data_IF_222492127904
#
_entry.id   IF_222492127904
#
_cell.length_a   1.000
_cell.length_b   1.000
_cell.length_c   1.000
_cell.angle_alpha   90.00
_cell.angle_beta   90.00
_cell.angle_gamma   90.00
#
_symmetry.space_group_name_H-M   'P 1'
#
loop_
_entity.id
_entity.type
_entity.pdbx_description
1 polymer ?
#
# COMPACT_ATOMS: atom_id res chain seq x y z
N UNK A 1 -1.95 -35.16 31.55
CA UNK A 1 -1.71 -34.68 29.96
C UNK A 1 -1.51 -33.32 30.05
N UNK A 2 -2.39 -32.48 29.75
CA UNK A 2 -2.21 -31.18 28.95
C UNK A 2 -1.08 -30.73 29.53
N UNK A 3 -0.72 -30.99 30.99
CA UNK A 3 0.46 -29.62 31.48
C UNK A 3 1.81 -30.05 31.03
N UNK A 4 1.36 -31.51 30.44
CA UNK A 4 3.02 -32.07 30.07
C UNK A 4 3.06 -31.08 28.75
N UNK A 5 1.93 -31.60 27.81
CA UNK A 5 1.97 -31.12 26.42
C UNK A 5 2.17 -29.24 26.55
N UNK A 6 1.60 -28.57 27.42
CA UNK A 6 1.57 -27.48 27.02
C UNK A 6 2.66 -27.24 27.06
N UNK A 7 3.79 -27.68 28.04
CA UNK A 7 5.24 -26.98 28.68
C UNK A 7 5.93 -27.81 27.53
N UNK A 8 5.69 -28.66 26.46
CA UNK A 8 6.49 -29.61 25.75
C UNK A 8 6.27 -28.76 24.18
N UNK A 9 5.21 -28.27 24.13
CA UNK A 9 4.79 -26.68 22.75
C UNK A 9 5.51 -25.51 23.22
N UNK A 10 5.58 -24.83 24.27
CA UNK A 10 5.90 -23.52 24.68
C UNK A 10 7.39 -23.56 24.14
N UNK A 11 8.37 -24.45 23.82
CA UNK A 11 9.29 -23.85 23.06
C UNK A 11 9.22 -23.36 21.64
N UNK A 12 8.26 -24.22 20.90
CA UNK A 12 8.24 -24.59 19.55
C UNK A 12 7.52 -23.20 19.20
N UNK A 13 6.53 -23.04 20.45
CA UNK A 13 5.47 -21.28 20.09
C UNK A 13 6.52 -19.99 20.56
N UNK A 14 6.67 -20.56 21.32
CA UNK A 14 7.12 -18.61 22.17
C UNK A 14 8.86 -18.12 21.77
N UNK A 15 9.77 -19.03 21.79
CA UNK A 15 11.12 -18.90 20.89
C UNK A 15 10.76 -18.17 19.29
N UNK A 16 9.84 -18.55 18.05
CA UNK A 16 9.79 -18.11 16.82
C UNK A 16 8.67 -16.56 17.36
N UNK A 17 7.74 -16.52 18.27
CA UNK A 17 7.64 -15.08 18.23
C UNK A 17 8.13 -14.43 19.02
N UNK A 18 8.80 -14.38 20.10
CA UNK A 18 10.15 -13.88 20.97
C UNK A 18 11.03 -13.69 20.44
N UNK A 19 11.21 -14.28 18.84
CA UNK A 19 12.13 -13.82 17.86
C UNK A 19 11.73 -13.00 17.03
N UNK A 20 10.82 -12.77 16.61
CA UNK A 20 9.85 -12.12 15.81
C UNK A 20 9.65 -11.01 16.56
N UNK A 21 9.04 -10.44 18.13
CA UNK A 21 9.01 -9.26 18.79
C UNK A 21 10.38 -8.68 18.82
N UNK A 22 11.69 -9.64 19.05
CA UNK A 22 12.81 -8.20 18.85
C UNK A 22 13.57 -8.27 17.81
N UNK A 23 13.08 -8.80 16.52
CA UNK A 23 13.15 -7.70 15.21
C UNK A 23 12.21 -6.52 15.44
N UNK A 24 11.24 -7.26 15.56
CA UNK A 24 10.36 -5.52 15.02
C UNK A 24 10.74 -4.73 16.32
N UNK A 25 11.05 -5.06 17.72
CA UNK A 25 11.85 -3.99 18.70
C UNK A 25 13.37 -3.25 18.25
N UNK A 26 13.95 -4.13 17.64
CA UNK A 26 15.11 -3.29 16.47
C UNK A 26 14.80 -2.89 15.33
N UNK A 27 13.81 -3.00 14.82
CA UNK A 27 13.53 -1.88 13.58
C UNK A 27 12.44 -0.86 13.71
N UNK A 28 11.84 -1.00 15.01
CA UNK A 28 11.34 0.36 15.72
C UNK A 28 12.44 1.11 16.07
N UNK A 29 13.44 0.70 16.82
CA UNK A 29 14.15 1.49 17.75
C UNK A 29 15.34 2.22 16.47
N UNK A 30 15.65 1.32 15.30
CA UNK A 30 16.39 1.73 14.40
C UNK A 30 15.76 2.91 13.41
N UNK A 31 13.92 2.76 12.97
CA UNK A 31 13.57 3.39 12.31
C UNK A 31 12.80 4.75 12.78
N UNK A 32 12.54 4.83 14.92
CA UNK A 32 12.74 5.70 15.59
C UNK A 32 13.06 7.34 14.86
N UNK A 33 14.43 7.31 14.70
CA UNK A 33 14.88 8.65 14.44
C UNK A 33 14.14 9.38 13.34
N UNK A 34 13.85 8.21 12.45
CA UNK A 34 13.25 8.81 11.13
C UNK A 34 11.35 9.17 11.06
N UNK A 35 11.10 8.64 11.79
CA UNK A 35 9.67 8.50 11.85
C UNK A 35 9.15 10.05 11.93
N UNK A 36 8.31 10.78 10.75
CA UNK A 36 7.88 12.09 10.58
C UNK A 36 6.53 11.95 11.81
N UNK A 37 5.25 11.44 11.49
CA UNK A 37 4.64 11.16 11.90
C UNK A 37 3.77 9.71 12.26
N UNK A 38 2.71 9.46 13.27
CA UNK A 38 2.28 8.53 13.01
C UNK A 38 2.71 7.55 14.40
N UNK A 39 2.22 6.44 14.37
CA UNK A 39 2.79 5.39 15.61
C UNK A 39 2.62 4.30 15.09
N UNK A 40 3.86 2.96 15.76
CA UNK A 40 3.37 2.18 15.46
C UNK A 40 2.19 0.96 15.80
N UNK A 41 1.03 0.14 15.07
CA UNK A 41 0.25 -0.32 15.27
C UNK A 41 0.56 -1.83 16.28
N UNK A 42 0.78 -1.61 17.55
CA UNK A 42 1.68 -3.05 18.06
C UNK A 42 0.49 -3.88 18.26
N UNK A 43 -0.70 -3.51 18.38
CA UNK A 43 -2.13 -4.63 18.25
C UNK A 43 -1.74 -5.91 16.69
N UNK A 44 -0.97 -5.06 15.39
CA UNK A 44 -0.76 -5.88 14.71
C UNK A 44 0.19 -6.50 15.61
N UNK A 45 1.05 -6.15 15.64
CA UNK A 45 2.61 -7.08 15.56
C UNK A 45 2.31 -8.18 16.95
N UNK A 46 1.05 -7.77 17.42
CA UNK A 46 0.98 -8.64 18.81
C UNK A 46 0.05 -9.79 17.70
N UNK A 47 -0.67 -9.47 17.07
CA UNK A 47 -0.87 -10.54 15.95
C UNK A 47 -0.92 -11.57 15.34
N UNK A 48 0.51 -10.83 14.75
CA UNK A 48 1.34 -11.77 14.26
C UNK A 48 2.70 -12.32 15.02
N UNK A 49 2.75 -12.30 16.35
CA UNK A 49 3.89 -12.61 17.02
C UNK A 49 2.38 -13.98 17.49
N UNK A 50 1.32 -13.75 17.57
CA UNK A 50 0.33 -15.08 18.30
C UNK A 50 0.00 -15.58 16.80
N UNK A 51 0.22 -15.59 15.78
CA UNK A 51 -0.41 -16.27 14.49
C UNK A 51 1.09 -17.58 14.36
N UNK A 52 2.46 -16.47 14.31
CA UNK A 52 3.66 -17.24 14.22
C UNK A 52 3.75 -18.28 15.80
N UNK A 53 3.31 -17.69 17.04
CA UNK A 53 3.54 -19.15 17.99
C UNK A 53 2.42 -20.03 17.58
N UNK A 54 1.05 -19.68 17.36
CA UNK A 54 -0.18 -20.73 16.83
C UNK A 54 0.44 -21.34 15.86
N UNK A 55 0.96 -21.04 14.80
CA UNK A 55 1.87 -22.21 13.27
C UNK A 55 3.06 -23.18 14.05
N UNK A 56 3.92 -22.49 15.68
CA UNK A 56 4.68 -23.40 16.26
C UNK A 56 3.75 -24.33 16.89
N UNK A 57 2.92 -24.30 17.31
CA UNK A 57 2.05 -24.63 18.18
C UNK A 57 1.23 -26.07 17.60
N UNK A 58 0.69 -25.58 16.14
CA UNK A 58 0.43 -26.31 15.48
C UNK A 58 1.20 -27.61 14.78
N UNK A 59 2.54 -26.92 14.15
CA UNK A 59 3.66 -27.64 13.73
C UNK A 59 4.62 -28.83 14.62
N UNK A 60 4.34 -28.69 15.93
CA UNK A 60 4.60 -29.24 17.22
C UNK A 60 3.54 -30.17 17.07
N UNK A 61 2.26 -30.21 17.40
CA UNK A 61 1.33 -31.12 17.00
C UNK A 61 1.09 -32.43 15.87
N UNK A 62 1.51 -31.46 14.34
CA UNK A 62 1.72 -32.60 13.33
C UNK A 62 3.32 -32.91 13.50
N UNK A 63 4.46 -32.90 14.20
CA UNK A 63 5.20 -33.93 14.26
C UNK A 63 4.76 -34.95 15.87
N UNK A 64 4.07 -34.45 16.23
CA UNK A 64 3.80 -35.82 17.22
C UNK A 64 2.80 -36.70 16.64
N UNK A 65 2.10 -36.24 15.59
CA UNK A 65 1.17 -37.24 14.77
C UNK A 65 1.91 -38.14 13.69
N UNK A 66 2.81 -37.16 12.86
CA UNK A 66 3.55 -37.92 12.40
C UNK A 66 5.14 -37.48 12.42
N UNK A 67 5.78 -38.97 12.34
CA UNK A 67 7.41 -39.59 12.76
C UNK A 67 8.02 -39.41 11.34
N UNK A 68 7.93 -38.60 10.64
CA UNK A 68 8.46 -38.27 9.21
C UNK A 68 9.40 -37.31 9.16
N UNK A 69 10.42 -37.74 9.07
CA UNK A 69 12.03 -36.90 9.17
C UNK A 69 11.84 -35.10 8.23
N UNK A 70 11.06 -35.54 6.87
CA UNK A 70 11.24 -34.53 6.17
C UNK A 70 9.89 -33.21 6.11
N UNK A 71 8.85 -34.23 7.59
CA UNK A 71 7.72 -33.45 7.70
C UNK A 71 7.64 -31.78 8.00
N UNK A 72 8.74 -31.36 8.34
CA UNK A 72 9.12 -30.39 9.25
C UNK A 72 9.53 -29.47 8.10
N UNK A 73 10.31 -29.73 7.17
CA UNK A 73 10.65 -29.23 6.04
C UNK A 73 9.86 -28.86 4.95
N UNK A 74 8.83 -29.39 4.75
CA UNK A 74 7.81 -29.76 3.87
C UNK A 74 6.14 -28.91 4.54
N UNK A 75 6.54 -29.02 5.43
CA UNK A 75 5.07 -28.12 5.98
C UNK A 75 5.69 -26.26 6.04
N UNK A 76 7.02 -26.26 6.48
CA UNK A 76 7.80 -25.17 6.13
C UNK A 76 7.36 -24.26 4.49
N UNK A 77 7.89 -25.13 3.75
CA UNK A 77 7.31 -25.15 2.37
C UNK A 77 5.80 -24.48 1.69
N UNK A 78 5.35 -25.78 2.28
CA UNK A 78 3.73 -25.97 2.45
C UNK A 78 3.43 -24.38 3.08
N UNK A 79 3.27 -23.89 4.29
CA UNK A 79 2.87 -23.10 4.87
C UNK A 79 3.65 -21.77 4.32
N UNK A 80 4.76 -21.41 3.99
CA UNK A 80 5.12 -20.48 2.92
C UNK A 80 4.17 -20.24 1.78
N UNK A 81 4.04 -21.13 1.01
CA UNK A 81 3.66 -21.25 -0.30
C UNK A 81 1.92 -20.97 -0.32
N UNK A 82 1.30 -21.33 0.78
CA UNK A 82 0.16 -20.94 1.74
C UNK A 82 -0.21 -19.62 1.75
N UNK A 83 0.82 -18.94 2.56
CA UNK A 83 0.24 -17.59 2.85
C UNK A 83 1.35 -16.36 1.54
N UNK A 84 1.86 -17.28 0.31
CA UNK A 84 2.05 -16.29 -0.63
C UNK A 84 0.76 -16.16 -1.06
N UNK A 85 0.35 -17.51 -1.70
CA UNK A 85 -1.09 -17.66 -2.57
C UNK A 85 -1.83 -16.53 -1.11
N UNK A 86 -1.98 -16.82 -0.26
CA UNK A 86 -2.79 -15.72 0.71
C UNK A 86 -2.38 -14.11 0.38
N UNK A 87 -1.76 -14.02 0.15
CA UNK A 87 -1.27 -12.78 0.17
C UNK A 87 -1.43 -12.01 -1.40
N UNK A 88 -1.18 -12.41 -2.32
CA UNK A 88 -1.29 -12.43 -3.57
C UNK A 88 -3.27 -12.54 -4.38
N UNK A 89 -3.78 -12.83 -3.10
CA UNK A 89 -5.59 -12.81 -3.46
C UNK A 89 -5.92 -11.66 -3.46
N UNK A 90 -6.90 -11.71 -4.39
CA UNK A 90 -7.96 -10.59 -4.87
C UNK A 90 -8.60 -10.60 -3.86
N UNK A 91 -9.24 -11.74 -2.94
CA UNK A 91 -10.51 -11.64 -2.46
C UNK A 91 -9.80 -11.44 -0.65
N UNK A 92 -11.14 -11.44 -0.16
CA UNK A 92 -11.29 -11.21 1.38
C UNK A 92 -10.36 -12.24 2.00
N UNK A 93 -10.42 -13.44 1.77
CA UNK A 93 -9.29 -14.73 2.24
C UNK A 93 -8.29 -14.09 2.74
N UNK A 94 -7.35 -13.05 1.89
CA UNK A 94 -6.30 -12.07 2.21
C UNK A 94 -5.83 -11.81 3.36
N UNK A 95 -6.97 -11.25 4.09
CA UNK A 95 -6.88 -10.60 4.98
C UNK A 95 -6.89 -11.83 6.47
N UNK A 96 -7.14 -13.16 6.16
CA UNK A 96 -6.71 -14.61 7.07
C UNK A 96 -5.17 -14.46 7.89
N UNK A 97 -4.60 -14.33 6.86
CA UNK A 97 -3.13 -14.55 6.65
C UNK A 97 -2.45 -13.63 7.19
N UNK A 98 -1.24 -13.25 8.02
CA UNK A 98 -0.37 -12.41 8.37
C UNK A 98 0.63 -11.72 7.42
N UNK A 99 0.38 -12.83 6.54
CA UNK A 99 0.89 -12.09 4.53
C UNK A 99 1.09 -10.90 4.13
N UNK A 100 -0.80 -10.53 4.50
CA UNK A 100 -1.36 -9.79 3.97
C UNK A 100 -0.81 -7.98 3.95
N UNK A 101 -0.09 -7.74 2.71
CA UNK A 101 0.50 -6.06 2.86
C UNK A 101 -1.00 -5.29 2.70
N UNK A 102 -0.15 -3.98 2.91
CA UNK A 102 -0.98 -3.04 3.04
C UNK A 102 0.00 -1.62 3.05
N UNK A 103 -0.01 -0.93 1.47
CA UNK A 103 0.71 -0.10 1.93
C UNK A 103 -0.60 1.63 1.82
N UNK A 104 -0.69 2.16 2.77
CA UNK A 104 -0.78 3.82 2.50
C UNK A 104 -0.85 4.22 3.91
N UNK A 105 -0.02 5.14 3.92
CA UNK A 105 0.53 5.82 5.68
C UNK A 105 -0.29 6.63 6.30
N UNK A 106 -1.90 7.16 5.75
CA UNK A 106 -2.71 7.62 6.48
C UNK A 106 -3.94 6.77 6.81
N UNK A 107 -4.06 5.28 7.04
CA UNK A 107 -4.75 4.20 7.41
C UNK A 107 -4.98 4.28 8.30
N UNK A 108 -5.62 3.31 9.49
CA UNK A 108 -5.53 2.49 10.40
C UNK A 108 -6.40 1.28 10.42
N UNK A 109 -5.66 0.28 10.94
CA UNK A 109 -6.56 -0.58 10.83
C UNK A 109 -8.42 -0.58 11.77
N UNK A 110 -9.14 -1.48 11.37
CA UNK A 110 -10.48 -1.27 12.31
C UNK A 110 -10.29 -1.63 13.42
N UNK A 111 -10.34 -1.26 14.70
CA UNK A 111 -10.14 -1.46 16.03
C UNK A 111 -9.82 -3.00 16.40
N UNK A 112 -11.16 -3.87 15.90
CA UNK A 112 -11.06 -5.68 16.22
C UNK A 112 -10.73 -5.95 15.30
N UNK A 113 -9.68 -5.57 14.54
CA UNK A 113 -9.20 -6.58 13.30
C UNK A 113 -7.87 -7.41 13.99
N UNK A 114 -7.34 -6.73 14.81
CA UNK A 114 -5.99 -7.52 15.34
C UNK A 114 -6.90 -8.22 16.73
N UNK A 115 -7.58 -8.22 17.17
CA UNK A 115 -8.29 -9.17 17.95
C UNK A 115 -9.06 -10.28 17.62
N UNK A 116 -9.33 -10.07 16.26
CA UNK A 116 -10.01 -10.88 15.56
C UNK A 116 -8.75 -12.09 15.48
N UNK A 117 -7.93 -11.59 14.54
CA UNK A 117 -6.99 -12.23 13.57
C UNK A 117 -6.39 -13.25 14.91
N UNK A 118 -6.00 -12.21 15.94
CA UNK A 118 -5.43 -13.55 17.20
C UNK A 118 -6.36 -14.28 17.62
N UNK A 119 -7.81 -14.51 17.66
CA UNK A 119 -8.77 -15.48 18.06
C UNK A 119 -8.68 -16.31 17.03
N UNK A 120 -8.83 -16.02 15.51
CA UNK A 120 -8.67 -16.65 14.54
C UNK A 120 -7.27 -17.99 14.51
N UNK A 121 -5.95 -17.47 14.71
CA UNK A 121 -4.77 -18.14 15.03
C UNK A 121 -4.84 -18.85 16.13
N UNK A 122 -4.72 -18.05 16.90
CA UNK A 122 -4.92 -18.92 18.62
C UNK A 122 -6.18 -19.64 18.49
N UNK A 123 -7.02 -19.64 18.53
CA UNK A 123 -8.34 -20.74 18.60
C UNK A 123 -7.85 -22.07 17.61
N UNK A 124 -7.54 -21.83 16.50
CA UNK A 124 -7.05 -23.08 15.94
C UNK A 124 -6.17 -23.97 16.53
N UNK A 125 -5.48 -23.19 17.19
CA UNK A 125 -3.65 -24.30 17.68
C UNK A 125 -4.57 -24.37 18.81
N UNK A 126 -5.03 -23.88 19.42
CA UNK A 126 -5.68 -24.31 21.20
C UNK A 126 -6.56 -25.65 20.95
N UNK A 127 -7.81 -25.40 19.73
CA UNK A 127 -8.25 -26.44 19.46
C UNK A 127 -7.39 -27.90 19.01
N UNK A 128 -6.69 -27.87 18.33
CA UNK A 128 -6.04 -28.97 17.76
C UNK A 128 -5.17 -29.37 19.19
N UNK A 129 -4.42 -28.15 20.02
CA UNK A 129 -3.89 -28.46 21.37
C UNK A 129 -4.70 -29.51 22.08
N UNK A 130 -6.07 -29.32 22.16
CA UNK A 130 -7.05 -29.90 22.96
C UNK A 130 -7.14 -30.83 22.24
N UNK A 131 -8.31 -31.39 21.11
CA UNK A 131 -8.49 -32.42 20.61
C UNK A 131 -7.24 -33.22 20.50
N UNK A 132 -5.96 -33.28 20.76
CA UNK A 132 -4.60 -33.76 20.71
C UNK A 132 -4.89 -34.04 22.47
N UNK A 133 -4.50 -33.53 22.38
CA UNK A 133 -4.24 -34.10 24.70
C UNK A 133 -5.44 -33.91 25.89
N UNK A 134 -6.79 -33.77 24.82
CA UNK A 134 -7.85 -34.41 25.91
C UNK A 134 -8.46 -35.47 24.90
N UNK A 135 -7.79 -36.42 23.99
CA UNK A 135 -8.06 -37.20 23.31
C UNK A 135 -8.54 -38.64 23.72
N UNK A 136 -7.80 -39.08 25.41
CA UNK A 136 -7.95 -40.16 25.85
C UNK A 136 -9.27 -39.86 27.03
N UNK A 137 -9.93 -38.62 27.58
CA UNK A 137 -10.99 -38.19 27.70
C UNK A 137 -12.06 -38.05 27.35
N UNK A 138 -13.17 -38.28 28.00
CA UNK A 138 -14.73 -37.68 27.37
C UNK A 138 -14.91 -36.63 26.95
N UNK A 139 -13.96 -35.58 27.37
CA UNK A 139 -13.68 -33.94 27.36
C UNK A 139 -13.26 -33.27 25.78
N UNK A 140 -13.36 -34.73 25.05
CA UNK A 140 -13.22 -34.02 23.13
C UNK A 140 -14.14 -32.68 23.00
N UNK A 141 -15.42 -32.59 23.40
CA UNK A 141 -16.28 -31.32 23.25
C UNK A 141 -15.85 -29.86 23.31
N UNK A 142 -14.87 -30.18 24.43
CA UNK A 142 -14.12 -28.51 25.10
C UNK A 142 -13.26 -28.16 23.46
N UNK A 143 -12.66 -29.04 22.85
CA UNK A 143 -11.86 -28.51 22.19
C UNK A 143 -12.83 -27.20 20.69
N UNK A 144 -13.98 -27.97 21.03
CA UNK A 144 -14.95 -27.35 19.88
C UNK A 144 -15.04 -25.41 20.17
N UNK A 145 -15.03 -25.17 21.61
CA UNK A 145 -15.13 -23.78 22.21
C UNK A 145 -13.92 -22.65 21.07
N UNK A 146 -12.63 -23.05 21.11
CA UNK A 146 -11.67 -22.57 20.52
C UNK A 146 -11.95 -22.61 18.88
N UNK A 147 -12.63 -23.69 18.55
CA UNK A 147 -12.74 -23.62 16.86
C UNK A 147 -13.85 -22.80 16.70
N UNK A 148 -14.95 -22.88 17.39
CA UNK A 148 -15.92 -21.95 17.15
C UNK A 148 -15.88 -20.45 17.17
N UNK A 149 -15.03 -20.04 18.10
CA UNK A 149 -14.16 -18.65 18.24
C UNK A 149 -13.45 -18.35 17.27
N UNK A 150 -12.89 -19.08 16.61
CA UNK A 150 -11.92 -19.25 15.29
C UNK A 150 -12.59 -19.15 14.41
N UNK A 151 -13.99 -19.73 14.09
CA UNK A 151 -14.66 -19.65 13.06
C UNK A 151 -15.39 -18.57 12.86
N UNK A 152 -15.77 -17.73 14.01
CA UNK A 152 -16.58 -16.85 14.10
C UNK A 152 -15.97 -15.56 14.08
N UNK A 153 -14.64 -15.26 14.66
CA UNK A 153 -13.22 -14.66 14.36
C UNK A 153 -13.23 -14.32 12.59
N UNK A 154 -12.85 -15.57 11.84
CA UNK A 154 -12.55 -15.70 10.39
C UNK A 154 -13.65 -15.07 9.71
N UNK A 155 -14.77 -15.49 9.83
CA UNK A 155 -16.53 -15.37 8.89
C UNK A 155 -16.23 -14.15 9.11
N UNK A 156 -15.80 -12.67 10.35
CA UNK A 156 -15.93 -11.99 10.58
C UNK A 156 -15.16 -10.68 9.72
N UNK A 157 -13.42 -11.45 9.25
CA UNK A 157 -12.92 -10.89 8.69
C UNK A 157 -13.00 -11.63 7.18
N UNK A 158 -13.50 -12.69 6.95
CA UNK A 158 -14.06 -12.48 5.38
C UNK A 158 -14.97 -11.82 4.81
N UNK A 159 -15.96 -11.14 5.78
CA UNK A 159 -16.88 -10.05 5.34
C UNK A 159 -16.27 -8.95 5.19
N UNK A 160 -14.62 -8.45 5.34
CA UNK A 160 -14.42 -7.09 4.46
C UNK A 160 -14.18 -6.86 3.56
N UNK A 161 -14.53 -5.93 2.66
CA UNK A 161 -14.24 -5.97 1.34
C UNK A 161 -12.77 -6.20 1.14
N UNK A 162 -12.80 -6.80 -0.37
CA UNK A 162 -11.53 -7.52 -0.77
C UNK A 162 -10.58 -6.95 -0.84
N UNK A 163 -10.88 -5.35 -1.54
CA UNK A 163 -10.00 -4.18 -1.56
C UNK A 163 -9.54 -3.07 -0.82
N UNK A 164 -10.18 -2.60 0.43
CA UNK A 164 -9.68 -2.06 1.40
C UNK A 164 -9.47 -3.01 2.15
N UNK A 165 -9.98 -4.00 2.66
CA UNK A 165 -10.12 -5.00 4.14
C UNK A 165 -9.78 -3.64 5.20
N UNK A 166 -9.39 -4.52 6.13
CA UNK A 166 -9.30 -3.92 8.14
C UNK A 166 -9.27 -2.60 7.50
N UNK A 167 -8.79 -1.73 6.20
CA UNK A 167 -7.84 -0.84 6.74
C UNK A 167 -9.28 0.85 6.35
N UNK A 168 -8.69 2.00 7.20
CA UNK A 168 -9.45 2.81 6.84
C UNK A 168 -9.25 4.33 7.32
N UNK A 169 -9.35 5.32 6.22
CA UNK A 169 -8.46 6.52 6.55
C UNK A 169 -8.17 7.00 7.94
N UNK A 170 -7.16 7.29 8.58
CA UNK A 170 -6.93 7.81 9.66
C UNK A 170 -7.72 9.43 9.77
N UNK A 171 -8.61 9.64 10.39
CA UNK A 171 -9.12 11.16 10.15
C UNK A 171 -8.30 12.49 10.77
N UNK A 172 -7.38 11.98 11.65
CA UNK A 172 -6.26 12.57 12.00
C UNK A 172 -5.10 12.81 11.05
N UNK A 173 -4.69 11.87 10.18
CA UNK A 173 -3.46 11.67 9.43
C UNK A 173 -4.07 12.03 7.77
N UNK A 174 -5.42 11.14 7.77
CA UNK A 174 -5.23 11.54 5.83
C UNK A 174 -6.25 12.82 5.79
N UNK A 175 -6.60 13.59 6.79
CA UNK A 175 -7.15 15.13 6.45
C UNK A 175 -6.53 15.50 5.67
N UNK A 176 -6.72 16.38 4.82
CA UNK A 176 -6.49 17.27 3.87
C UNK A 176 -5.62 18.74 4.59
N UNK A 177 -5.08 18.81 3.76
CA UNK A 177 -3.94 20.11 4.28
C UNK A 177 -3.42 20.75 3.01
N UNK A 178 -4.20 22.26 2.75
CA UNK A 178 -3.82 23.02 0.91
C UNK A 178 -3.12 23.90 1.10
N UNK A 179 -2.43 24.41 0.36
CA UNK A 179 -1.93 25.57 0.63
C UNK A 179 -3.01 26.83 -0.01
N UNK A 180 -2.24 27.80 -0.54
CA UNK A 180 -3.64 29.05 -0.63
C UNK A 180 -3.28 29.38 -2.61
N UNK A 181 -2.55 28.28 -3.07
CA UNK A 181 -1.92 28.37 -4.31
C UNK A 181 -3.54 28.65 -5.53
N UNK A 182 -3.01 28.68 -6.89
CA UNK A 182 -3.81 28.73 -7.74
C UNK A 182 -3.14 27.88 -8.75
N UNK A 183 -3.16 26.62 -9.51
CA UNK A 183 -3.83 25.31 -8.27
C UNK A 183 -3.47 24.94 -7.12
N UNK A 184 -4.89 24.71 -6.36
CA UNK A 184 -4.02 24.45 -4.84
C UNK A 184 -3.23 23.71 -4.62
N UNK A 185 -2.11 23.44 -3.66
CA UNK A 185 -1.94 22.16 -3.74
C UNK A 185 -2.11 21.53 -2.26
N UNK A 186 -2.95 20.18 -2.25
CA UNK A 186 -3.55 20.00 -0.81
C UNK A 186 -2.71 18.23 -0.94
N UNK A 187 -1.66 18.38 0.30
CA UNK A 187 -1.17 16.39 0.84
C UNK A 187 -2.03 16.18 2.00
N UNK A 188 -2.09 15.11 2.34
CA UNK A 188 -2.40 14.88 3.79
C UNK A 188 -1.59 15.20 4.90
N UNK A 189 -2.26 15.25 6.10
CA UNK A 189 -1.69 15.70 7.35
C UNK A 189 -0.99 15.34 7.40
N UNK A 190 -0.30 13.73 7.30
CA UNK A 190 0.75 13.46 7.37
C UNK A 190 1.88 14.03 6.89
N UNK A 191 1.95 14.34 5.53
CA UNK A 191 3.00 15.04 4.70
C UNK A 191 2.85 16.56 4.50
N UNK A 192 1.85 17.33 5.85
CA UNK A 192 1.83 18.47 6.09
C UNK A 192 2.56 19.40 6.18
N UNK A 193 4.46 19.40 6.27
CA UNK A 193 5.64 19.35 6.47
C UNK A 193 6.44 19.56 5.52
N UNK A 194 5.98 18.86 4.24
CA UNK A 194 6.59 18.87 2.65
C UNK A 194 5.89 19.57 1.97
N UNK A 195 4.55 20.13 2.52
CA UNK A 195 3.61 21.20 1.66
C UNK A 195 4.20 22.34 0.64
N UNK A 196 5.35 22.95 1.48
CA UNK A 196 5.59 24.16 0.91
C UNK A 196 7.15 23.73 -0.02
N UNK A 197 7.81 22.14 0.05
CA UNK A 197 8.51 21.93 -0.89
C UNK A 197 7.82 21.15 -2.23
N UNK A 198 6.61 20.37 -1.72
CA UNK A 198 5.30 20.09 -2.92
C UNK A 198 5.02 21.38 -3.54
N UNK A 199 4.51 22.57 -2.83
CA UNK A 199 4.13 23.76 -3.72
C UNK A 199 5.39 24.16 -4.25
N UNK A 200 6.35 24.18 -4.01
CA UNK A 200 7.63 24.85 -4.57
C UNK A 200 8.16 24.04 -6.08
N UNK A 201 7.88 22.60 -6.28
CA UNK A 201 8.34 21.99 -6.69
C UNK A 201 7.25 21.85 -8.27
N UNK A 202 5.56 22.03 -7.60
CA UNK A 202 4.81 22.67 -8.87
C UNK A 202 4.74 23.76 -9.58
N UNK A 203 5.44 24.76 -8.46
CA UNK A 203 4.95 26.06 -9.09
C UNK A 203 5.24 26.71 -10.53
N UNK A 204 6.14 25.94 -10.96
CA UNK A 204 6.06 26.41 -12.65
C UNK A 204 5.56 25.68 -13.09
N UNK A 205 5.03 24.23 -13.32
CA UNK A 205 4.14 23.88 -14.02
C UNK A 205 3.06 24.45 -13.73
N UNK A 206 2.36 25.25 -12.10
CA UNK A 206 1.15 25.91 -12.17
C UNK A 206 1.14 27.18 -12.82
N UNK A 207 2.34 27.80 -12.88
CA UNK A 207 2.72 28.92 -13.87
C UNK A 207 2.09 28.34 -15.23
N UNK A 208 2.41 28.02 -15.90
CA UNK A 208 1.76 27.43 -16.85
C UNK A 208 0.91 26.94 -17.24
N UNK A 209 0.10 26.12 -16.42
CA UNK A 209 -1.21 25.75 -16.31
C UNK A 209 -2.48 26.77 -16.18
N UNK A 210 -1.93 27.33 -15.00
CA UNK A 210 -2.71 28.88 -14.85
C UNK A 210 -3.43 29.88 -16.23
N UNK A 211 -4.81 29.63 -15.82
CA UNK A 211 -6.21 29.98 -16.31
C UNK A 211 -6.66 29.31 -17.47
N UNK A 212 -5.87 27.72 -17.61
CA UNK A 212 -6.10 27.14 -18.92
C UNK A 212 -7.41 26.36 -18.72
N UNK A 213 -8.77 26.09 -19.84
CA UNK A 213 -9.37 25.29 -19.58
C UNK A 213 -8.64 24.05 -19.17
N UNK A 214 -9.62 22.75 -18.48
CA UNK A 214 -9.05 21.77 -18.82
C UNK A 214 -7.97 21.26 -17.41
N UNK A 215 -7.46 22.60 -17.00
CA UNK A 215 -6.33 22.50 -16.03
C UNK A 215 -7.08 22.00 -14.74
N UNK A 216 -5.80 21.16 -13.74
CA UNK A 216 -6.43 21.23 -12.43
C UNK A 216 -6.55 22.77 -11.73
N UNK A 217 -7.56 22.41 -11.00
CA UNK A 217 -8.26 23.36 -10.15
C UNK A 217 -7.11 22.93 -8.57
N UNK A 218 -7.33 21.94 -8.29
CA UNK A 218 -6.28 21.21 -7.17
C UNK A 218 -5.91 20.29 -7.10
N UNK A 219 -4.41 20.49 -6.81
CA UNK A 219 -3.40 18.99 -7.03
C UNK A 219 -3.80 18.13 -5.70
N UNK A 220 -4.12 16.95 -5.27
CA UNK A 220 -4.71 16.21 -4.04
C UNK A 220 -3.97 14.87 -4.21
N UNK A 221 -3.41 14.62 -2.73
CA UNK A 221 -2.73 13.45 -2.95
C UNK A 221 -3.50 12.98 -1.33
N UNK A 222 -3.14 11.62 -1.44
CA UNK A 222 -4.04 10.91 -0.13
C UNK A 222 -5.25 9.72 -0.43
N UNK A 223 -6.13 9.81 0.94
CA UNK A 223 -7.60 8.30 -0.45
C UNK A 223 -8.29 9.57 -0.96
N UNK A 224 -8.48 10.69 -1.22
CA UNK A 224 -9.68 11.34 -1.51
C UNK A 224 -9.51 11.43 -2.92
N UNK A 225 -7.88 11.13 -3.85
CA UNK A 225 -8.22 11.17 -5.16
C UNK A 225 -8.73 12.61 -5.73
N UNK A 226 -8.98 12.24 -6.99
CA UNK A 226 -9.73 13.03 -7.79
C UNK A 226 -10.97 13.34 -7.58
N UNK A 227 -11.61 13.55 -6.69
CA UNK A 227 -13.28 13.44 -5.94
C UNK A 227 -14.09 14.27 -6.09
N UNK A 228 -13.44 16.21 -6.45
CA UNK A 228 -14.27 16.73 -7.13
C UNK A 228 -13.79 16.98 -8.61
N UNK A 229 -14.88 17.71 -8.78
CA UNK A 229 -14.34 18.12 -10.39
C UNK A 229 -12.62 19.40 -10.59
N UNK A 230 -12.10 19.07 -11.34
CA UNK A 230 -10.89 19.52 -11.27
C UNK A 230 -9.88 19.44 -10.21
N UNK A 231 -10.14 18.31 -9.60
CA UNK A 231 -8.74 17.81 -9.02
C UNK A 231 -8.42 17.18 -9.60
N UNK A 232 -6.97 16.77 -9.36
CA UNK A 232 -5.69 15.85 -10.31
C UNK A 232 -5.20 15.21 -9.05
N UNK A 233 -5.10 13.64 -9.20
CA UNK A 233 -3.91 13.17 -8.15
C UNK A 233 -3.00 13.30 -8.21
N UNK A 234 -2.27 13.49 -7.17
CA UNK A 234 -0.53 13.53 -7.12
C UNK A 234 -0.05 12.19 -6.50
N UNK A 235 1.01 11.71 -6.92
CA UNK A 235 2.12 11.18 -6.51
C UNK A 235 2.29 11.51 -5.07
N UNK A 236 2.51 10.38 -4.36
CA UNK A 236 2.58 10.57 -2.73
C UNK A 236 4.08 11.03 -2.48
N UNK A 237 3.99 12.70 -1.71
CA UNK A 237 5.30 12.82 -1.56
C UNK A 237 6.33 12.25 -1.28
N UNK A 238 6.08 11.39 0.10
CA UNK A 238 6.61 10.49 0.64
C UNK A 238 7.77 9.73 0.22
N UNK A 239 7.15 9.27 -1.19
CA UNK A 239 7.97 8.29 -2.08
C UNK A 239 9.24 8.69 -2.50
N UNK A 240 9.11 10.06 -2.83
CA UNK A 240 10.26 10.90 -3.23
C UNK A 240 11.27 11.77 -2.00
N UNK A 241 10.88 11.16 -1.00
CA UNK A 241 11.37 12.40 0.36
C UNK A 241 12.44 11.65 0.95
N UNK A 242 13.59 11.84 1.35
CA UNK A 242 14.73 11.56 2.13
C UNK A 242 14.92 12.73 3.53
N UNK A 243 14.60 11.98 4.64
CA UNK A 243 14.91 12.45 5.72
C UNK A 243 14.25 14.19 5.63
N UNK A 244 12.48 13.55 5.45
CA UNK A 244 11.43 14.87 5.47
C UNK A 244 12.05 15.97 4.47
N UNK A 245 12.29 15.59 3.22
CA UNK A 245 12.73 16.53 2.08
C UNK A 245 12.92 16.05 1.17
N UNK A 246 12.36 16.93 0.16
CA UNK A 246 11.63 16.52 -1.68
C UNK A 246 13.40 16.34 -1.89
N UNK A 247 13.95 15.10 -2.61
CA UNK A 247 15.26 14.69 -2.90
C UNK A 247 15.80 15.12 -4.57
N UNK A 248 14.44 15.20 -5.12
CA UNK A 248 14.42 15.32 -6.60
C UNK A 248 13.30 16.09 -6.84
N UNK A 249 12.88 17.58 -6.81
CA UNK A 249 11.96 18.16 -6.88
C UNK A 249 11.66 18.15 -8.74
N UNK A 250 12.21 18.40 -8.83
CA UNK A 250 12.20 18.03 -10.52
C UNK A 250 11.78 16.69 -11.16
N UNK A 251 11.89 15.63 -11.03
CA UNK A 251 11.31 14.34 -10.99
C UNK A 251 9.89 14.34 -10.54
N UNK A 252 9.70 14.74 -9.34
CA UNK A 252 8.30 14.81 -8.41
C UNK A 252 7.72 15.69 -9.85
N UNK A 253 7.36 16.63 -9.94
CA UNK A 253 7.07 17.80 -10.68
C UNK A 253 6.70 16.72 -12.12
N UNK A 254 7.40 16.03 -12.61
CA UNK A 254 7.19 15.24 -13.86
C UNK A 254 6.54 13.96 -13.39
N UNK A 255 6.81 13.78 -12.07
CA UNK A 255 5.55 12.23 -12.35
C UNK A 255 3.77 12.85 -12.12
N UNK A 256 4.05 13.96 -11.26
CA UNK A 256 3.19 14.85 -11.11
C UNK A 256 2.52 15.67 -12.82
N UNK A 257 3.38 15.75 -13.27
CA UNK A 257 2.85 15.36 -15.06
C UNK A 257 1.95 14.56 -15.57
N UNK A 258 2.72 13.41 -15.49
CA UNK A 258 2.39 12.27 -15.67
C UNK A 258 0.99 11.67 -15.23
N UNK A 259 1.07 11.70 -13.88
CA UNK A 259 -0.22 11.83 -13.35
C UNK A 259 -1.52 12.59 -13.72
N UNK A 260 -1.11 13.89 -14.24
CA UNK A 260 -2.21 14.70 -14.89
C UNK A 260 -2.98 13.89 -15.79
N UNK A 261 -2.15 13.26 -16.96
CA UNK A 261 -2.27 12.42 -18.12
C UNK A 261 -2.13 11.14 -17.53
N UNK A 262 -2.67 10.86 -16.82
CA UNK A 262 -2.70 9.25 -16.45
C UNK A 262 -4.09 8.67 -16.32
N UNK A 263 -4.98 8.76 -17.70
CA UNK A 263 -5.86 7.81 -17.66
C UNK A 263 -5.93 6.55 -18.19
N UNK A 264 -6.76 5.81 -17.43
CA UNK A 264 -6.36 4.36 -17.63
C UNK A 264 -7.24 4.15 -18.73
N UNK A 265 -6.72 4.07 -20.00
CA UNK A 265 -7.04 3.86 -20.99
C UNK A 265 -6.71 2.34 -21.36
N UNK A 266 -7.40 1.63 -22.34
CA UNK A 266 -7.36 0.09 -23.01
C UNK A 266 -6.18 0.21 -23.54
N UNK A 267 -5.25 -0.62 -23.97
CA UNK A 267 -4.34 -1.23 -24.89
C UNK A 267 -4.35 -0.41 -26.54
N UNK A 268 -5.13 0.23 -26.70
CA UNK A 268 -4.97 0.92 -28.16
C UNK A 268 -4.56 2.33 -27.80
N UNK A 269 -4.45 2.78 -26.80
CA UNK A 269 -3.83 4.26 -26.01
C UNK A 269 -2.37 3.95 -26.41
N UNK A 270 -1.71 3.26 -26.46
CA UNK A 270 -0.26 3.21 -27.01
C UNK A 270 -0.03 3.88 -28.21
N UNK A 271 -0.80 4.04 -29.26
CA UNK A 271 0.01 4.96 -30.49
C UNK A 271 -0.04 5.87 -30.00
N UNK A 272 -0.49 6.74 -29.00
CA UNK A 272 -0.17 8.13 -29.16
C UNK A 272 0.95 8.31 -28.07
N UNK A 273 1.61 7.48 -27.26
CA UNK A 273 2.73 7.40 -26.42
C UNK A 273 3.53 8.31 -26.74
N UNK A 274 4.11 8.75 -28.01
CA UNK A 274 5.65 9.62 -28.26
C UNK A 274 4.37 10.89 -27.99
N UNK A 275 3.24 11.18 -28.48
CA UNK A 275 2.95 12.73 -27.83
C UNK A 275 2.58 12.87 -27.03
N UNK A 276 2.46 11.79 -25.81
CA UNK A 276 2.52 12.00 -24.30
C UNK A 276 3.41 12.45 -23.70
N UNK A 277 4.15 11.30 -24.01
CA UNK A 277 6.10 11.62 -23.17
C UNK A 277 6.29 13.14 -23.87
N UNK A 278 6.16 13.23 -25.39
CA UNK A 278 6.79 14.57 -25.58
C UNK A 278 6.18 16.41 -24.78
N UNK A 279 4.81 15.51 -24.26
CA UNK A 279 4.35 17.03 -23.68
C UNK A 279 4.34 16.89 -22.13
N UNK A 280 4.48 15.70 -21.89
CA UNK A 280 5.12 15.47 -20.27
C UNK A 280 6.41 16.04 -20.51
N UNK A 281 7.51 15.35 -20.64
CA UNK A 281 8.77 15.96 -21.15
C UNK A 281 9.25 18.05 -21.47
N UNK A 282 7.79 18.14 -22.22
CA UNK A 282 8.17 19.95 -22.33
C UNK A 282 7.54 20.51 -21.58
N UNK A 283 6.25 19.66 -20.61
CA UNK A 283 6.43 20.70 -19.48
C UNK A 283 7.12 20.41 -17.85
N UNK A 284 7.67 19.69 -18.08
CA UNK A 284 8.33 18.90 -16.50
C UNK A 284 9.23 18.03 -17.17
N UNK A 285 10.98 18.56 -17.85
CA UNK A 285 11.65 17.54 -18.23
C UNK A 285 11.87 16.87 -16.90
N UNK A 286 12.68 15.35 -17.33
CA UNK A 286 13.33 14.65 -16.36
C UNK A 286 15.09 15.47 -16.75
N UNK A 287 15.42 15.04 -15.46
CA UNK A 287 17.17 14.74 -15.33
C UNK A 287 17.80 13.66 -16.14
N UNK A 288 18.83 14.06 -16.56
CA UNK A 288 19.52 13.34 -17.90
C UNK A 288 19.77 11.55 -17.77
N UNK A 289 20.21 11.68 -16.02
CA UNK A 289 20.26 10.54 -15.93
C UNK A 289 18.97 9.98 -15.36
N UNK A 290 17.75 9.81 -15.48
CA UNK A 290 16.83 9.40 -15.50
C UNK A 290 15.39 9.51 -16.30
N UNK A 291 14.62 8.48 -15.99
CA UNK A 291 13.68 9.16 -17.25
C UNK A 291 13.55 7.67 -18.58
N UNK A 292 12.52 7.62 -19.13
CA UNK A 292 12.53 6.91 -20.37
C UNK A 292 13.77 7.33 -21.81
N UNK A 293 13.31 7.03 -22.53
CA UNK A 293 14.14 7.14 -24.12
C UNK A 293 13.49 8.62 -24.71
N UNK A 294 14.22 9.30 -24.91
CA UNK A 294 13.16 10.50 -25.27
C UNK A 294 12.96 10.83 -26.99
N UNK A 295 14.20 9.60 -27.56
CA UNK A 295 14.30 10.27 -28.83
C UNK A 295 13.45 9.95 -29.93
N UNK A 296 12.36 9.35 -29.53
CA UNK A 296 11.18 8.67 -30.89
C UNK A 296 10.27 10.23 -30.13
N UNK A 297 10.09 10.69 -29.42
CA UNK A 297 9.26 12.23 -28.66
C UNK A 297 10.10 13.48 -28.94
N UNK A 298 11.30 13.65 -29.17
CA UNK A 298 12.82 14.88 -29.60
C UNK A 298 12.13 15.35 -30.85
N UNK A 299 11.59 14.66 -31.77
CA UNK A 299 10.77 15.95 -32.68
C UNK A 299 9.39 16.77 -32.50
N UNK A 300 8.55 15.96 -31.80
CA UNK A 300 7.46 16.81 -31.13
C UNK A 300 7.85 17.71 -29.58
N UNK A 301 8.98 17.32 -29.12
CA UNK A 301 9.49 18.02 -28.17
C UNK A 301 9.85 19.53 -29.01
N UNK A 302 10.67 19.74 -30.10
CA UNK A 302 11.18 20.25 -30.74
C UNK A 302 10.02 21.14 -31.22
N UNK A 303 9.06 20.79 -31.66
CA UNK A 303 8.27 21.53 -32.45
C UNK A 303 7.40 22.56 -31.06
N UNK A 304 6.80 21.69 -29.55
CA UNK A 304 6.35 22.90 -29.25
C UNK A 304 7.41 23.76 -28.41
N UNK A 305 8.98 23.32 -28.43
CA UNK A 305 9.54 24.69 -28.08
C UNK A 305 9.89 25.78 -29.07
N UNK A 306 9.76 25.48 -30.05
CA UNK A 306 9.72 26.44 -31.13
C UNK A 306 8.40 27.25 -31.15
N UNK A 307 6.85 27.24 -30.69
CA UNK A 307 6.36 27.60 -30.61
C UNK A 307 6.06 28.98 -29.85
N UNK A 308 5.25 30.10 -30.63
CA UNK A 308 5.41 30.87 -29.62
C UNK A 308 4.37 31.09 -28.08
N UNK A 309 4.92 31.83 -27.38
CA UNK A 309 3.59 31.04 -25.86
C UNK A 309 2.68 31.26 -26.30
N UNK A 310 1.98 32.09 -27.30
CA UNK A 310 0.85 32.10 -27.21
C UNK A 310 -0.03 30.99 -28.22
N UNK A 311 0.73 29.94 -29.35
CA UNK A 311 0.52 29.00 -29.65
C UNK A 311 1.22 27.59 -28.75
N UNK A 312 2.02 27.62 -28.15
CA UNK A 312 1.85 26.82 -26.73
C UNK A 312 0.78 26.83 -25.87
N UNK A 313 0.13 27.83 -25.64
CA UNK A 313 -1.07 28.23 -24.95
C UNK A 313 -2.26 27.31 -25.48
N UNK A 314 -2.46 27.65 -26.67
CA UNK A 314 -3.38 26.78 -27.53
C UNK A 314 -3.47 25.33 -28.12
N UNK A 315 -2.00 25.26 -28.07
CA UNK A 315 -1.68 23.79 -28.35
C UNK A 315 -2.13 23.24 -26.97
N UNK A 316 -2.04 23.33 -25.69
CA UNK A 316 -2.31 22.72 -24.40
C UNK A 316 -3.53 23.05 -24.08
N UNK A 317 -4.77 24.05 -23.81
CA UNK A 317 -5.79 23.74 -24.46
C UNK A 317 -6.50 22.86 -25.11
N UNK A 318 -5.97 22.84 -26.40
CA UNK A 318 -6.58 21.77 -26.90
C UNK A 318 -6.51 20.19 -26.70
N UNK A 319 -4.88 20.03 -25.95
CA UNK A 319 -4.35 18.93 -25.65
C UNK A 319 -5.10 18.38 -24.11
N UNK A 320 -5.13 19.67 -23.29
CA UNK A 320 -6.42 19.33 -22.02
C UNK A 320 -7.72 18.87 -22.53
N UNK A 321 -8.00 19.18 -23.43
CA UNK A 321 -9.72 19.20 -23.78
C UNK A 321 -9.67 17.73 -24.91
N UNK A 322 -8.50 17.28 -25.41
CA UNK A 322 -8.67 15.90 -25.88
C UNK A 322 -9.06 15.01 -24.97
N UNK A 323 -9.64 13.45 -25.36
CA UNK A 323 -9.56 12.51 -24.64
C UNK A 323 -8.03 11.13 -25.00
N UNK A 324 -7.78 11.47 -23.95
CA UNK A 324 -6.57 10.78 -23.84
C UNK A 324 -6.68 9.39 -24.21
N UNK A 325 -7.93 8.58 -24.20
CA UNK A 325 -7.99 7.34 -24.63
C UNK A 325 -8.56 7.26 -25.90
N UNK A 326 -8.62 8.08 -26.80
CA UNK A 326 -8.35 8.33 -28.47
C UNK A 326 -7.38 8.48 -28.99
N UNK A 327 -6.49 7.84 -29.42
CA UNK A 327 -5.45 8.11 -29.98
C UNK A 327 -5.32 9.09 -31.38
N UNK A 328 -6.33 9.28 -32.27
CA UNK A 328 -6.82 9.78 -33.15
C UNK A 328 -7.06 11.28 -32.86
N UNK A 329 -7.46 11.19 -31.82
CA UNK A 329 -8.15 12.76 -31.31
C UNK A 329 -7.21 13.54 -30.47
N UNK A 330 -5.87 12.95 -30.13
CA UNK A 330 -5.07 14.04 -28.96
C UNK A 330 -3.91 14.74 -30.73
N UNK A 331 -4.13 16.05 -30.41
CA UNK A 331 -3.76 16.56 -31.17
C UNK A 331 -2.07 16.88 -31.20
N UNK A 332 -1.20 16.87 -32.58
CA UNK A 332 -0.41 16.64 -32.51
C UNK A 332 0.70 18.11 -32.84
N UNK A 333 1.76 18.22 -31.69
CA UNK A 333 2.68 19.71 -31.81
C UNK A 333 2.79 20.35 -33.58
#
# INVERSE_FOLDING_TARGET
PLRRLFVAVAPSALWPAAGLLLADAVCLLSTWPYVSTGRPFLELLAADAVALAAAGALGHVVGLLVRWRLAAPLLGIAGYVALLFSAYAENSTRWLGPAGEHVSYWDRPVWWYAPASMAWTAGLALAALLAHGLRPARLRPLALVPLAVAVAAASSILRLPPDEGPWRPDPALARPVCDDGTPQVCVTALDAKLLPEVSAALAPLNARLAGLPGAPVRWVSGPYGATRPGDVELPDPWEDTTRSRLTRPDLYRNSAVTWLFSATCGPHAASAGDIHLAVTEWLAPTPDDYGPDTASAQPYIDRLRAKSPAEQRAYLIRYLAADACDPDGVPVP
#
